data_IF_264624261541
#
_entry.id   IF_264624261541
#
_cell.length_a   1.000
_cell.length_b   1.000
_cell.length_c   1.000
_cell.angle_alpha   90.00
_cell.angle_beta   90.00
_cell.angle_gamma   90.00
#
_symmetry.space_group_name_H-M   'P 1'
#
loop_
_entity.id
_entity.type
_entity.pdbx_description
1 polymer ?
#
# COMPACT_ATOMS: atom_id res chain seq x y z
N UNK A 1 14.89 9.54 -11.74
CA UNK A 1 15.76 8.18 -11.66
C UNK A 1 14.56 7.45 -11.17
N UNK A 2 14.82 6.53 -11.70
CA UNK A 2 14.19 4.66 -11.62
C UNK A 2 14.44 4.56 -10.15
N UNK A 3 13.54 4.53 -9.19
CA UNK A 3 13.72 4.17 -8.04
C UNK A 3 13.33 2.12 -8.17
N UNK A 4 13.83 1.34 -7.27
CA UNK A 4 13.34 0.14 -6.92
C UNK A 4 11.89 0.01 -6.84
N UNK A 5 11.30 0.93 -5.95
CA UNK A 5 9.75 0.77 -5.40
C UNK A 5 8.77 0.67 -7.06
N UNK A 6 9.32 1.57 -8.61
CA UNK A 6 8.46 1.46 -9.52
C UNK A 6 8.48 0.32 -9.92
N UNK A 7 9.07 -1.08 -9.49
CA UNK A 7 9.52 -2.04 -10.55
C UNK A 7 8.74 -3.04 -9.00
N UNK A 8 8.70 -3.06 -8.03
CA UNK A 8 8.19 -3.50 -6.64
C UNK A 8 6.66 -3.89 -6.95
N UNK A 9 6.47 -5.08 -6.59
CA UNK A 9 5.28 -6.24 -6.17
C UNK A 9 4.80 -6.28 -4.65
N UNK A 10 4.20 -5.29 -4.24
CA UNK A 10 4.46 -5.37 -2.60
C UNK A 10 3.34 -6.06 -1.33
N UNK A 11 3.63 -6.29 -0.54
CA UNK A 11 2.52 -7.24 0.00
C UNK A 11 2.93 -6.56 1.42
N UNK A 12 1.60 -5.90 1.61
CA UNK A 12 1.23 -5.15 2.95
C UNK A 12 1.21 -6.71 4.35
N UNK A 13 1.17 -6.10 5.63
CA UNK A 13 1.42 -7.04 6.70
C UNK A 13 0.76 -5.76 7.70
N UNK A 14 -0.16 -6.59 8.80
CA UNK A 14 -0.33 -5.57 9.76
C UNK A 14 -0.44 -6.93 11.10
N UNK A 15 0.99 -6.17 11.42
CA UNK A 15 1.69 -7.28 12.33
C UNK A 15 1.05 -7.72 13.30
N UNK A 16 0.46 -6.34 14.37
CA UNK A 16 -0.24 -6.66 15.38
C UNK A 16 -1.48 -7.88 15.27
N UNK A 17 -2.34 -7.93 13.94
CA UNK A 17 -3.29 -8.93 13.55
C UNK A 17 -2.86 -9.79 13.38
N UNK A 18 -1.74 -10.10 12.23
CA UNK A 18 -1.21 -11.33 11.84
C UNK A 18 -0.96 -11.76 12.70
N UNK A 19 -0.03 -11.28 13.92
CA UNK A 19 0.58 -11.85 15.18
C UNK A 19 -0.16 -12.36 16.10
N UNK A 20 -1.17 -11.93 15.93
CA UNK A 20 -2.28 -12.63 17.06
C UNK A 20 -2.12 -11.77 18.32
N UNK A 21 -1.75 -10.39 18.34
CA UNK A 21 -1.63 -9.40 19.66
C UNK A 21 -2.77 -9.33 20.07
N UNK A 22 -2.48 -8.59 21.52
CA UNK A 22 -3.88 -8.41 22.51
C UNK A 22 -4.42 -6.89 21.57
N UNK A 23 -5.58 -6.76 21.51
CA UNK A 23 -5.78 -4.94 20.89
C UNK A 23 -4.80 -4.16 21.97
N UNK A 24 -5.49 -4.06 23.79
CA UNK A 24 -4.51 -3.06 24.40
C UNK A 24 -3.44 -4.05 24.56
N UNK A 25 -2.56 -2.84 25.25
CA UNK A 25 -1.07 -3.24 24.90
C UNK A 25 -0.89 -3.28 26.85
N UNK A 26 -1.12 -4.64 26.85
CA UNK A 26 -0.93 -4.97 28.42
C UNK A 26 0.53 -4.84 29.19
N UNK A 27 1.47 -4.15 28.47
CA UNK A 27 2.74 -4.70 28.63
C UNK A 27 3.57 -5.76 28.72
N UNK A 28 2.92 -6.81 28.22
CA UNK A 28 3.61 -8.38 28.43
C UNK A 28 4.50 -8.85 27.13
N UNK A 29 5.32 -8.69 27.05
CA UNK A 29 6.72 -8.92 26.33
C UNK A 29 6.39 -10.45 25.90
N UNK A 30 6.27 -10.45 24.14
CA UNK A 30 5.86 -11.80 23.61
C UNK A 30 7.05 -11.64 22.30
N UNK A 31 7.34 -12.82 21.56
CA UNK A 31 8.37 -12.60 20.48
C UNK A 31 7.37 -13.06 19.27
N UNK A 32 6.00 -12.11 18.92
CA UNK A 32 5.07 -12.63 18.21
C UNK A 32 5.56 -12.28 16.43
N UNK A 33 6.50 -10.86 16.52
CA UNK A 33 7.00 -10.69 15.40
C UNK A 33 7.59 -11.58 14.43
N UNK A 34 8.19 -12.96 14.91
CA UNK A 34 8.83 -14.02 14.55
C UNK A 34 8.06 -14.85 13.61
N UNK A 35 6.61 -14.71 13.82
CA UNK A 35 5.59 -15.39 13.01
C UNK A 35 5.89 -15.24 11.73
N UNK A 36 6.12 -13.77 11.46
CA UNK A 36 6.62 -12.97 10.13
C UNK A 36 7.75 -13.75 9.47
N UNK A 37 8.66 -14.63 10.15
CA UNK A 37 9.65 -15.42 9.46
C UNK A 37 9.09 -16.67 8.63
N UNK A 38 7.75 -17.38 9.28
CA UNK A 38 7.08 -18.19 8.30
C UNK A 38 6.28 -18.02 7.54
N UNK A 39 6.20 -17.07 6.43
CA UNK A 39 5.79 -15.69 5.42
C UNK A 39 6.31 -15.84 4.54
N UNK A 40 7.77 -15.34 4.77
CA UNK A 40 8.70 -14.91 4.15
C UNK A 40 8.91 -15.47 2.70
N UNK A 41 9.26 -17.02 2.65
CA UNK A 41 9.31 -18.03 1.49
C UNK A 41 7.67 -18.00 0.78
N UNK A 42 6.79 -17.46 1.41
CA UNK A 42 5.37 -17.47 0.67
C UNK A 42 5.50 -16.25 0.20
N UNK A 43 5.74 -15.01 0.23
CA UNK A 43 5.87 -13.87 0.35
C UNK A 43 6.91 -13.99 -1.13
N UNK A 44 8.27 -14.60 -0.98
CA UNK A 44 9.02 -14.67 -2.33
C UNK A 44 8.45 -15.59 -3.11
N UNK A 45 7.85 -16.91 -2.20
CA UNK A 45 7.28 -17.65 -4.22
C UNK A 45 6.33 -16.96 -4.84
N UNK A 46 5.23 -16.05 -4.16
CA UNK A 46 4.05 -15.26 -4.42
C UNK A 46 4.37 -14.28 -5.74
N UNK A 47 5.89 -13.90 -5.09
CA UNK A 47 6.83 -12.94 -6.49
C UNK A 47 6.66 -11.63 -5.78
N UNK A 48 6.26 -10.86 -4.87
CA UNK A 48 6.00 -10.25 -4.23
C UNK A 48 7.98 -9.48 -2.99
N UNK A 49 8.68 -8.45 -4.23
CA UNK A 49 9.84 -8.28 -3.38
C UNK A 49 10.10 -7.08 -2.89
N UNK A 50 8.68 -6.77 -2.52
CA UNK A 50 8.59 -5.77 -0.82
C UNK A 50 7.35 -5.93 0.03
N UNK A 51 7.88 -5.89 0.98
CA UNK A 51 7.17 -6.03 2.28
C UNK A 51 6.96 -4.61 2.82
N UNK A 52 5.28 -4.12 3.24
CA UNK A 52 4.86 -2.49 3.87
C UNK A 52 4.63 -3.17 5.07
N UNK A 53 4.81 -2.83 6.58
CA UNK A 53 4.72 -3.03 7.76
C UNK A 53 3.50 -1.88 8.12
N UNK A 54 2.31 -2.09 8.58
CA UNK A 54 1.46 -1.39 9.51
C UNK A 54 1.91 -1.57 10.38
N UNK A 55 1.58 -0.62 11.62
CA UNK A 55 2.43 0.26 12.68
C UNK A 55 3.39 -1.37 13.33
N UNK A 56 4.79 -0.97 13.48
CA UNK A 56 5.31 -1.61 14.51
C UNK A 56 5.63 -1.37 15.80
N UNK A 57 5.75 -0.41 16.16
CA UNK A 57 6.59 0.20 16.91
C UNK A 57 5.57 0.22 18.41
N UNK A 58 5.81 0.39 19.75
CA UNK A 58 5.48 0.61 20.65
C UNK A 58 4.34 1.43 20.90
N UNK A 59 2.72 1.56 20.85
CA UNK A 59 1.75 1.92 21.14
C UNK A 59 0.59 1.55 22.47
N UNK A 60 -0.40 2.35 22.13
CA UNK A 60 -1.57 2.38 23.39
C UNK A 60 -2.12 0.88 22.54
N UNK A 61 -2.98 0.58 21.41
CA UNK A 61 -3.54 -0.22 21.31
C UNK A 61 -3.22 -0.81 19.82
N UNK A 62 -3.55 0.19 18.72
CA UNK A 62 -3.87 -0.29 16.73
C UNK A 62 -2.74 -0.14 16.18
N UNK A 63 -1.61 0.53 16.85
CA UNK A 63 -0.44 0.45 15.90
C UNK A 63 -0.43 2.13 15.71
N UNK A 64 -1.50 3.05 14.93
CA UNK A 64 -1.59 4.48 15.28
C UNK A 64 -1.60 5.00 16.44
N UNK A 65 -1.70 4.92 17.90
CA UNK A 65 -1.23 5.93 18.41
C UNK A 65 0.01 5.38 19.53
N UNK A 66 1.04 5.85 18.11
CA UNK A 66 2.34 5.47 19.18
C UNK A 66 3.08 5.93 20.64
N UNK A 67 3.54 5.04 20.81
CA UNK A 67 4.03 5.66 22.34
C UNK A 67 5.72 5.97 22.27
N UNK A 68 6.37 5.07 21.15
CA UNK A 68 7.68 5.23 21.14
C UNK A 68 8.25 4.90 19.97
N UNK A 69 9.55 5.60 19.04
CA UNK A 69 9.70 5.46 18.04
C UNK A 69 10.37 4.64 17.73
N UNK A 70 11.72 4.00 18.76
CA UNK A 70 12.97 3.80 18.58
C UNK A 70 12.44 2.08 19.29
N UNK A 71 11.29 1.47 19.63
CA UNK A 71 11.13 1.05 20.41
C UNK A 71 9.84 -0.03 19.40
N UNK A 72 10.23 -1.22 19.44
CA UNK A 72 9.28 -2.50 18.98
C UNK A 72 7.76 -2.71 19.97
N UNK A 73 6.79 -2.74 19.31
CA UNK A 73 5.57 -2.93 20.68
C UNK A 73 6.23 -4.02 21.04
N UNK A 74 5.96 -4.43 22.52
CA UNK A 74 6.34 -5.47 23.30
C UNK A 74 5.33 -6.68 23.29
N UNK A 75 4.12 -6.64 22.76
CA UNK A 75 3.00 -6.92 22.28
C UNK A 75 3.64 -8.24 20.70
N UNK A 76 4.53 -7.56 20.41
CA UNK A 76 4.88 -8.20 18.92
C UNK A 76 6.85 -8.54 19.55
N UNK A 77 7.27 -7.86 20.42
CA UNK A 77 8.54 -8.68 20.40
C UNK A 77 9.61 -7.47 20.92
N UNK A 78 11.06 -8.14 20.79
CA UNK A 78 12.30 -6.74 20.77
C UNK A 78 12.29 -5.96 19.47
N UNK A 79 13.12 -5.18 19.49
CA UNK A 79 13.63 -4.69 18.28
C UNK A 79 14.82 -5.63 17.58
N UNK A 80 15.61 -6.94 17.95
CA UNK A 80 16.78 -7.82 17.64
C UNK A 80 15.57 -8.71 17.03
N UNK A 81 14.78 -8.80 17.77
CA UNK A 81 13.51 -9.93 17.15
C UNK A 81 12.89 -9.04 15.24
N UNK A 82 12.57 -8.09 15.52
CA UNK A 82 12.47 -7.33 14.51
C UNK A 82 13.41 -7.26 13.30
N UNK A 83 14.16 -6.97 14.05
CA UNK A 83 15.94 -6.74 13.09
C UNK A 83 16.00 -8.38 12.24
N UNK A 84 16.11 -9.38 13.33
CA UNK A 84 15.99 -11.11 12.33
C UNK A 84 15.03 -11.04 11.55
N UNK A 85 13.75 -10.44 11.19
CA UNK A 85 12.85 -10.09 10.19
C UNK A 85 13.03 -10.03 9.04
N UNK A 86 13.72 -8.68 8.99
CA UNK A 86 14.30 -7.69 8.21
C UNK A 86 14.98 -8.19 7.50
N UNK A 87 16.26 -8.87 8.57
CA UNK A 87 17.02 -9.43 7.90
C UNK A 87 17.21 -10.64 7.18
N UNK A 88 16.19 -11.30 7.39
CA UNK A 88 15.50 -12.79 6.85
C UNK A 88 14.45 -12.15 5.38
N UNK A 89 14.05 -11.53 5.40
CA UNK A 89 13.45 -10.85 4.06
C UNK A 89 14.53 -10.42 3.14
N UNK A 90 15.63 -9.32 3.80
CA UNK A 90 16.64 -9.11 2.61
C UNK A 90 17.20 -9.93 2.26
N UNK A 91 17.77 -10.93 3.31
CA UNK A 91 18.37 -12.67 2.38
C UNK A 91 17.63 -13.18 1.07
N UNK A 92 16.10 -12.98 1.34
CA UNK A 92 15.28 -13.03 0.29
C UNK A 92 14.94 -12.35 -1.00
N UNK A 93 15.65 -11.16 -1.18
CA UNK A 93 15.91 -9.89 -1.73
C UNK A 93 14.99 -9.57 -1.87
N UNK A 94 14.18 -9.21 -0.40
CA UNK A 94 12.82 -8.42 -0.21
C UNK A 94 12.81 -7.16 0.82
N UNK A 95 13.02 -6.14 -0.52
CA UNK A 95 13.02 -4.71 0.48
C UNK A 95 11.67 -4.48 1.95
N UNK A 96 11.98 -3.66 2.86
CA UNK A 96 11.14 -3.46 3.88
C UNK A 96 11.30 -2.18 3.97
N UNK A 97 9.77 -1.49 3.89
CA UNK A 97 9.05 -0.50 4.29
C UNK A 97 8.20 -0.67 5.37
N UNK A 98 8.63 0.45 6.03
CA UNK A 98 7.67 0.91 7.45
C UNK A 98 6.72 2.01 7.52
N UNK A 99 5.33 1.55 7.98
CA UNK A 99 4.94 2.69 8.16
C UNK A 99 4.97 3.72 9.52
N UNK A 100 4.89 5.05 9.00
CA UNK A 100 5.65 6.24 9.94
C UNK A 100 4.45 7.20 10.41
N UNK A 101 3.92 6.72 11.34
CA UNK A 101 3.32 7.95 11.75
C UNK A 101 3.38 8.81 12.77
N UNK A 102 3.32 9.72 11.57
CA UNK A 102 4.56 11.31 12.41
C UNK A 102 3.36 12.38 12.41
N UNK A 103 1.95 12.23 12.41
CA UNK A 103 0.94 13.70 11.92
C UNK A 103 0.33 12.95 13.74
N UNK A 104 0.74 12.30 14.24
CA UNK A 104 0.02 12.17 15.50
C UNK A 104 0.72 11.06 16.48
N UNK A 105 0.31 10.99 17.66
CA UNK A 105 1.23 10.05 19.09
C UNK A 105 -0.03 9.70 19.60
N UNK A 106 0.23 8.27 20.60
CA UNK A 106 -0.89 8.22 21.41
C UNK A 106 -1.05 9.20 22.53
N UNK A 107 -2.32 8.68 23.34
CA UNK A 107 -1.81 9.62 24.50
C UNK A 107 -0.71 9.31 25.70
N UNK A 108 -0.15 7.66 25.39
CA UNK A 108 1.08 7.32 26.39
C UNK A 108 2.38 7.60 25.65
N UNK A 109 2.58 8.72 24.64
CA UNK A 109 3.77 9.21 24.34
C UNK A 109 3.99 10.25 25.74
N UNK A 110 5.63 9.72 25.64
CA UNK A 110 5.95 10.27 27.47
C UNK A 110 5.80 11.73 26.88
N UNK A 111 6.30 12.34 26.00
CA UNK A 111 6.62 13.98 26.24
C UNK A 111 4.52 15.03 26.56
N UNK A 112 4.25 13.60 25.83
CA UNK A 112 2.08 14.11 26.00
C UNK A 112 1.85 14.02 27.66
N UNK A 113 2.52 12.76 28.33
CA UNK A 113 2.31 12.68 29.48
C UNK A 113 2.83 13.82 30.48
N UNK A 114 4.11 14.39 30.33
CA UNK A 114 4.98 15.31 31.05
C UNK A 114 4.00 16.62 30.49
N UNK A 115 3.38 16.90 29.72
CA UNK A 115 2.12 18.03 29.24
C UNK A 115 0.95 17.80 30.53
N UNK A 116 0.75 16.45 30.11
CA UNK A 116 -0.38 16.44 31.15
C UNK A 116 -0.25 16.43 32.42
N UNK A 117 1.15 16.36 32.72
CA UNK A 117 1.21 16.51 34.59
C UNK A 117 2.15 18.21 34.85
N UNK A 118 2.51 18.46 34.01
CA UNK A 118 3.19 19.61 34.06
C UNK A 118 2.85 20.91 33.89
N UNK A 119 1.56 20.88 32.82
CA UNK A 119 0.83 21.85 32.10
C UNK A 119 2.20 23.01 31.53
N UNK A 120 1.80 24.15 32.26
CA UNK A 120 2.63 25.23 31.68
C UNK A 120 4.31 25.53 31.81
N UNK A 121 4.53 24.33 32.54
CA UNK A 121 6.08 24.04 33.07
C UNK A 121 6.30 23.28 32.36
N UNK A 122 5.72 22.39 31.59
CA UNK A 122 6.72 21.03 30.66
C UNK A 122 7.38 21.60 29.84
N UNK A 123 8.74 21.58 29.31
CA UNK A 123 9.29 21.57 28.16
C UNK A 123 8.76 21.25 26.82
N UNK A 124 7.81 20.52 26.94
CA UNK A 124 7.53 19.59 25.48
C UNK A 124 6.03 20.43 25.01
N UNK A 125 5.59 21.47 25.68
CA UNK A 125 4.37 21.86 25.46
C UNK A 125 4.03 22.40 24.04
N UNK A 126 5.25 23.03 23.03
CA UNK A 126 5.03 23.77 21.82
C UNK A 126 5.43 22.14 20.84
N UNK A 127 5.28 21.15 21.30
CA UNK A 127 5.43 19.64 20.51
C UNK A 127 3.98 19.30 20.05
N UNK A 128 3.04 20.13 21.22
CA UNK A 128 1.72 19.89 20.48
C UNK A 128 0.62 20.87 20.07
N UNK A 129 -0.59 21.12 19.70
CA UNK A 129 -1.37 21.93 19.63
C UNK A 129 -2.29 22.15 20.86
N UNK A 130 -2.27 22.43 22.02
CA UNK A 130 -3.03 22.97 23.14
C UNK A 130 -3.20 24.11 23.76
N UNK A 131 -3.96 23.80 24.06
CA UNK A 131 -5.09 25.01 24.87
C UNK A 131 -5.24 24.84 26.30
N UNK A 132 -4.20 25.21 27.52
CA UNK A 132 -4.57 25.42 28.50
C UNK A 132 -5.96 25.73 29.41
N UNK A 133 -6.57 26.70 28.74
CA UNK A 133 -8.08 26.85 29.80
C UNK A 133 -9.18 26.20 28.13
N UNK A 134 -8.86 25.56 28.04
CA UNK A 134 -9.96 24.28 27.35
C UNK A 134 -9.50 23.16 28.08
N UNK A 135 -10.76 22.06 27.90
CA UNK A 135 -10.48 20.60 27.97
C UNK A 135 -10.86 19.72 27.11
N UNK A 136 -10.27 18.20 27.44
CA UNK A 136 -10.66 17.28 26.48
C UNK A 136 -11.96 16.53 26.62
N UNK A 137 -11.82 15.51 25.98
CA UNK A 137 -13.30 14.65 26.74
C UNK A 137 -13.09 13.58 27.68
N UNK A 138 -11.37 13.37 27.86
CA UNK A 138 -10.43 12.79 28.83
C UNK A 138 -10.38 13.67 29.99
N UNK A 139 -11.28 15.11 30.15
CA UNK A 139 -10.77 15.52 31.19
C UNK A 139 -9.94 15.74 31.76
N UNK A 140 -8.61 16.08 31.17
CA UNK A 140 -7.03 16.13 32.00
C UNK A 140 -6.87 17.53 32.02
N UNK A 141 -7.97 18.23 32.03
CA UNK A 141 -7.75 20.11 32.59
C UNK A 141 -6.97 20.48 30.84
N UNK A 142 -7.23 20.44 30.46
CA UNK A 142 -6.16 20.76 28.66
C UNK A 142 -6.82 20.69 27.80
N UNK A 143 -7.18 21.19 26.59
CA UNK A 143 -7.75 21.38 25.51
C UNK A 143 -6.25 20.49 23.95
N UNK A 144 -6.49 19.81 23.22
CA UNK A 144 -5.39 19.52 22.64
C UNK A 144 -6.01 19.03 21.12
N UNK A 145 -5.26 19.58 19.83
CA UNK A 145 -5.76 19.10 18.74
C UNK A 145 -5.45 17.57 18.26
N UNK A 146 -6.72 17.48 17.98
CA UNK A 146 -6.29 15.37 17.71
C UNK A 146 -6.38 15.11 16.20
N UNK A 147 -6.21 14.06 15.86
CA UNK A 147 -6.30 13.64 14.71
C UNK A 147 -7.81 14.21 13.93
N UNK A 148 -8.49 14.57 13.25
CA UNK A 148 -10.15 14.27 12.91
C UNK A 148 -10.76 14.53 14.36
N UNK A 149 -10.45 15.29 14.98
CA UNK A 149 -11.48 14.74 16.62
C UNK A 149 -11.13 13.30 17.03
N UNK A 150 -10.31 12.50 17.24
CA UNK A 150 -9.88 11.62 17.54
C UNK A 150 -8.54 12.14 18.94
N UNK A 151 -9.02 12.54 20.35
CA UNK A 151 -8.50 12.75 21.54
C UNK A 151 -7.23 11.76 21.58
N UNK A 152 -7.26 10.36 21.16
CA UNK A 152 -6.72 9.29 21.44
C UNK A 152 -4.73 9.05 20.45
N UNK A 153 -5.65 10.17 19.55
CA UNK A 153 -4.47 10.62 18.64
C UNK A 153 -3.97 11.64 18.21
N UNK A 154 -3.35 12.22 19.33
CA UNK A 154 -2.88 13.75 19.95
C UNK A 154 -1.93 14.27 18.82
N UNK A 155 -2.32 15.42 17.98
CA UNK A 155 -1.81 15.88 17.32
C UNK A 155 -0.39 16.23 17.33
N UNK A 156 0.56 16.14 16.76
CA UNK A 156 2.27 16.48 16.74
C UNK A 156 2.28 18.24 16.38
N UNK A 157 3.20 19.02 16.50
CA UNK A 157 3.18 19.88 15.64
C UNK A 157 4.17 20.04 15.12
N UNK A 158 4.34 19.61 13.72
CA UNK A 158 5.36 19.66 12.33
C UNK A 158 6.37 20.84 12.46
N UNK A 159 5.87 21.86 12.75
CA UNK A 159 6.51 22.69 12.88
C UNK A 159 7.50 23.23 13.85
N UNK A 160 7.81 23.30 14.83
CA UNK A 160 8.31 22.69 15.94
C UNK A 160 9.74 21.77 15.59
N UNK A 161 10.97 22.62 15.32
CA UNK A 161 12.19 21.57 15.08
C UNK A 161 12.51 20.50 15.72
N UNK A 162 12.15 20.23 17.22
CA UNK A 162 12.50 19.46 18.46
C UNK A 162 11.69 18.40 17.67
N UNK A 163 10.49 18.40 17.42
CA UNK A 163 9.35 17.72 16.84
C UNK A 163 10.31 16.77 16.21
N UNK A 164 10.71 17.68 14.77
CA UNK A 164 11.00 17.09 13.62
C UNK A 164 12.62 16.70 13.80
N UNK A 165 13.34 16.76 14.49
CA UNK A 165 14.75 16.33 15.14
C UNK A 165 14.28 14.94 15.84
N UNK A 166 13.45 14.87 16.46
CA UNK A 166 13.11 13.77 17.27
C UNK A 166 12.78 12.58 16.35
N UNK A 167 11.67 12.79 15.20
CA UNK A 167 11.41 12.36 14.07
C UNK A 167 12.35 11.56 13.22
N UNK A 168 13.21 13.03 12.90
CA UNK A 168 14.11 12.12 12.00
C UNK A 168 15.22 11.52 12.62
N UNK A 169 15.21 11.72 14.41
CA UNK A 169 16.46 11.05 14.71
C UNK A 169 15.86 9.36 14.85
N UNK A 170 14.86 9.22 14.63
CA UNK A 170 14.15 8.19 14.92
C UNK A 170 13.86 7.13 13.17
N UNK A 171 13.43 7.90 12.42
CA UNK A 171 14.09 7.42 11.11
C UNK A 171 15.37 6.70 10.67
N UNK A 172 16.18 7.79 10.90
CA UNK A 172 17.70 7.52 11.16
C UNK A 172 17.97 5.80 11.92
N UNK A 173 17.04 5.50 13.07
CA UNK A 173 17.81 4.85 13.58
C UNK A 173 17.16 3.39 12.91
N UNK A 174 15.93 3.68 12.35
CA UNK A 174 15.25 2.30 11.73
C UNK A 174 15.94 2.12 10.20
N UNK A 175 16.87 3.23 9.60
CA UNK A 175 17.33 2.41 8.51
C UNK A 175 19.13 1.87 9.18
N UNK A 176 19.30 2.61 9.68
CA UNK A 176 20.89 1.89 10.35
C UNK A 176 20.51 0.86 11.03
N UNK A 177 19.80 0.88 11.90
CA UNK A 177 19.57 -0.44 12.73
C UNK A 177 18.91 -1.81 11.91
N UNK A 178 17.24 -1.95 11.57
CA UNK A 178 16.45 -2.61 10.74
C UNK A 178 16.83 -2.31 9.19
N UNK A 179 17.88 -1.46 8.76
CA UNK A 179 18.10 -1.37 7.38
C UNK A 179 16.66 -1.24 6.65
N UNK A 180 15.97 -0.88 6.48
CA UNK A 180 14.51 -0.32 6.21
C UNK A 180 14.94 0.08 4.40
N UNK A 181 13.83 0.14 3.91
CA UNK A 181 14.55 0.38 2.61
C UNK A 181 13.43 1.39 1.83
N UNK A 182 12.36 1.85 2.95
CA UNK A 182 11.69 2.62 2.75
C UNK A 182 10.22 3.15 3.54
N UNK A 183 9.77 4.12 3.38
CA UNK A 183 8.23 4.41 4.82
C UNK A 183 7.11 5.14 4.15
N UNK A 184 6.07 4.59 4.56
CA UNK A 184 4.64 4.75 3.88
C UNK A 184 4.42 5.59 5.38
N UNK A 185 4.20 7.00 4.74
CA UNK A 185 3.38 7.93 5.60
C UNK A 185 1.96 7.82 5.68
N UNK A 186 1.75 7.46 7.36
CA UNK A 186 -0.02 7.58 7.57
C UNK A 186 -0.60 9.12 7.21
N UNK A 187 -1.66 8.87 6.87
CA UNK A 187 -2.46 10.46 6.67
C UNK A 187 -1.13 11.30 6.01
N UNK A 188 -0.90 11.05 5.03
CA UNK A 188 0.14 12.36 4.41
C UNK A 188 -0.24 13.23 3.74
N UNK A 189 -1.63 13.56 3.83
CA UNK A 189 -2.67 14.86 3.69
C UNK A 189 -2.32 15.68 4.81
N UNK A 190 -2.27 15.11 5.75
CA UNK A 190 -2.38 15.78 7.17
C UNK A 190 -0.92 16.44 7.82
N UNK A 191 0.48 15.60 6.88
CA UNK A 191 1.56 16.26 7.13
C UNK A 191 1.88 17.97 6.86
N UNK A 192 2.98 18.31 7.22
CA UNK A 192 3.58 20.38 7.34
C UNK A 192 4.49 19.42 5.82
N UNK A 193 3.98 20.44 5.04
CA UNK A 193 4.64 20.37 3.74
C UNK A 193 6.12 20.59 3.83
N UNK A 194 6.59 21.71 4.56
CA UNK A 194 8.35 21.54 4.82
C UNK A 194 8.85 20.39 5.69
N UNK A 195 8.31 19.82 6.46
CA UNK A 195 8.13 18.55 7.01
C UNK A 195 8.70 17.24 6.04
N UNK A 196 7.44 17.21 5.20
CA UNK A 196 7.90 16.20 3.93
C UNK A 196 8.85 16.40 3.14
N UNK A 197 9.41 17.76 2.72
CA UNK A 197 10.45 17.82 1.91
C UNK A 197 11.75 17.76 2.60
N UNK A 198 11.67 18.35 3.93
CA UNK A 198 13.10 17.72 5.02
C UNK A 198 13.00 15.97 4.89
N UNK A 199 11.81 15.39 5.31
CA UNK A 199 11.86 13.94 5.53
C UNK A 199 13.01 13.52 4.51
N UNK A 200 12.44 13.66 3.11
CA UNK A 200 12.55 13.33 1.80
C UNK A 200 14.44 14.24 1.51
N UNK A 201 14.14 14.78 2.00
CA UNK A 201 16.18 15.55 1.57
C UNK A 201 16.93 14.32 2.62
N UNK A 202 16.98 14.13 3.69
CA UNK A 202 17.62 13.33 5.21
C UNK A 202 17.21 11.88 4.68
N UNK A 203 16.17 11.42 4.22
CA UNK A 203 16.05 9.91 3.78
C UNK A 203 17.26 9.89 2.84
N UNK A 204 17.06 10.35 1.68
CA UNK A 204 17.67 10.29 0.40
C UNK A 204 19.47 10.60 1.00
N UNK A 205 19.49 11.24 1.67
CA UNK A 205 21.02 11.48 2.28
C UNK A 205 21.46 10.51 2.82
N UNK A 206 20.67 9.49 3.85
CA UNK A 206 21.10 8.32 4.18
C UNK A 206 21.32 7.24 3.31
N UNK A 207 20.40 6.76 2.37
CA UNK A 207 20.40 6.20 1.57
C UNK A 207 19.64 6.53 0.56
N UNK A 208 20.59 6.07 -0.93
CA UNK A 208 19.86 7.07 -1.91
C UNK A 208 18.73 6.69 -2.69
N UNK A 209 18.89 5.16 -2.84
CA UNK A 209 17.36 4.97 -3.38
C UNK A 209 15.95 4.59 -2.24
N UNK A 210 16.37 5.63 -1.31
CA UNK A 210 15.09 5.29 -0.07
C UNK A 210 13.71 5.59 -0.21
N UNK A 211 12.68 5.00 -0.34
CA UNK A 211 11.10 5.02 -0.92
C UNK A 211 10.15 5.66 -0.03
N UNK A 212 9.66 6.62 -0.36
CA UNK A 212 8.46 7.28 0.37
C UNK A 212 7.31 7.58 -0.32
N UNK A 213 6.27 6.33 0.65
CA UNK A 213 4.74 6.30 0.23
C UNK A 213 3.67 7.07 0.92
N UNK A 214 2.74 8.00 0.50
CA UNK A 214 2.14 8.82 0.92
C UNK A 214 0.63 8.25 0.79
N UNK A 215 -0.53 8.04 2.40
CA UNK A 215 -1.67 7.06 2.28
C UNK A 215 -2.27 9.02 2.28
N UNK A 216 -2.59 8.89 0.53
CA UNK A 216 -3.47 9.51 0.18
C UNK A 216 -5.05 9.32 -0.07
N UNK A 217 -5.89 10.23 0.68
CA UNK A 217 -7.20 9.27 0.33
C UNK A 217 -8.27 10.09 -0.86
N UNK A 218 -7.89 11.20 -0.92
CA UNK A 218 -8.51 12.35 -2.59
C UNK A 218 -7.85 13.46 -2.49
N UNK A 219 -8.01 14.45 -3.23
CA UNK A 219 -7.44 15.30 -4.06
C UNK A 219 -6.56 15.60 -5.08
N UNK A 220 -5.96 16.10 -5.59
CA UNK A 220 -4.66 16.40 -6.24
C UNK A 220 -3.43 15.53 -5.89
N UNK A 221 -3.06 14.49 -6.22
CA UNK A 221 -1.62 13.84 -5.57
C UNK A 221 -0.56 14.83 -6.14
N UNK A 222 -0.68 14.96 -7.69
CA UNK A 222 0.84 15.53 -7.71
C UNK A 222 1.20 17.05 -6.71
N UNK A 223 0.48 17.24 -6.13
CA UNK A 223 0.83 18.22 -4.73
C UNK A 223 2.02 17.72 -3.53
N UNK A 224 1.72 15.82 -3.66
CA UNK A 224 2.56 15.16 -2.92
C UNK A 224 3.87 14.14 -3.26
N UNK A 225 3.61 13.56 -4.56
CA UNK A 225 4.17 12.82 -5.41
C UNK A 225 4.42 13.53 -6.36
N UNK A 226 5.89 14.05 -6.53
CA UNK A 226 6.96 14.66 -7.44
C UNK A 226 8.44 14.20 -6.56
N UNK A 227 9.63 15.09 -6.96
CA UNK A 227 10.69 15.32 -7.10
C UNK A 227 11.37 15.65 -5.49
N UNK A 228 10.76 16.47 -4.85
CA UNK A 228 11.00 17.26 -3.29
C UNK A 228 10.70 16.56 -2.19
N UNK A 229 9.30 15.93 -2.70
CA UNK A 229 8.64 15.16 -1.52
C UNK A 229 8.62 13.57 -1.55
N UNK A 230 7.60 12.88 -1.97
CA UNK A 230 6.72 11.84 -2.23
C UNK A 230 7.61 10.78 -3.39
N UNK A 231 7.65 9.67 -3.19
CA UNK A 231 7.90 8.77 -4.74
C UNK A 231 6.29 8.16 -4.94
N UNK A 232 5.27 7.63 -4.39
CA UNK A 232 4.60 7.11 -4.62
C UNK A 232 3.13 7.56 -3.71
N UNK A 233 2.02 7.58 -4.12
CA UNK A 233 0.72 7.84 -2.89
C UNK A 233 -0.14 6.26 -2.99
N UNK A 234 -0.70 5.83 -2.03
CA UNK A 234 -2.13 5.24 -2.40
C UNK A 234 -2.80 5.37 -3.20
N UNK A 235 -3.34 4.63 -4.22
CA UNK A 235 -4.47 4.74 -5.34
C UNK A 235 -5.58 4.68 -4.49
N UNK A 236 -6.33 5.33 -4.45
CA UNK A 236 -7.60 5.87 -3.77
C UNK A 236 -8.32 5.77 -4.74
N UNK A 237 -8.40 7.27 -5.86
CA UNK A 237 -8.47 6.85 -7.40
C UNK A 237 -8.99 6.25 -7.51
N UNK A 238 -8.46 5.27 -7.85
CA UNK A 238 -8.95 3.88 -8.75
C UNK A 238 -9.07 2.49 -8.09
N UNK A 239 -9.21 2.84 -6.34
CA UNK A 239 -9.92 1.57 -5.40
C UNK A 239 -11.33 1.45 -5.64
N UNK A 240 -12.09 2.33 -5.99
CA UNK A 240 -13.36 2.34 -6.05
C UNK A 240 -13.82 1.49 -7.19
N UNK A 241 -12.91 1.79 -8.20
CA UNK A 241 -13.15 1.68 -10.07
C UNK A 241 -12.86 0.08 -9.95
N UNK A 242 -12.08 -0.70 -8.76
CA UNK A 242 -11.52 -1.88 -9.20
C UNK A 242 -12.54 -2.95 -8.77
N UNK A 243 -13.39 -2.69 -7.88
CA UNK A 243 -14.64 -3.39 -7.43
C UNK A 243 -16.20 -2.98 -8.17
N UNK A 244 -16.45 -2.04 -8.16
CA UNK A 244 -17.30 -1.29 -8.92
C UNK A 244 -17.60 -1.79 -10.39
N UNK A 245 -16.50 -1.64 -10.79
CA UNK A 245 -16.83 -2.22 -12.55
C UNK A 245 -17.11 -3.30 -12.41
N UNK A 246 -16.77 -4.40 -11.73
CA UNK A 246 -16.98 -5.53 -12.05
C UNK A 246 -18.62 -5.83 -11.34
N UNK A 247 -18.74 -5.27 -10.04
CA UNK A 247 -19.93 -5.48 -9.32
C UNK A 247 -21.24 -4.82 -10.31
N UNK A 248 -21.20 -3.47 -10.92
CA UNK A 248 -21.96 -3.09 -11.68
C UNK A 248 -21.95 -3.55 -13.47
N UNK A 249 -20.91 -4.57 -13.76
CA UNK A 249 -21.28 -4.84 -14.96
C UNK A 249 -20.72 -3.68 -15.81
N UNK A 250 -19.92 -2.62 -15.35
CA UNK A 250 -19.64 -1.19 -16.46
C UNK A 250 -18.35 -1.14 -16.40
N UNK A 251 -17.35 -1.85 -17.28
CA UNK A 251 -15.92 -1.24 -17.41
C UNK A 251 -16.04 0.06 -17.99
N UNK A 252 -16.26 0.86 -18.05
CA UNK A 252 -16.28 2.65 -18.14
C UNK A 252 -15.68 2.90 -16.73
N UNK A 253 -16.60 2.66 -15.66
CA UNK A 253 -16.01 2.75 -14.58
C UNK A 253 -14.47 2.96 -14.31
N UNK A 254 -14.06 2.03 -14.10
CA UNK A 254 -12.40 2.53 -14.02
C UNK A 254 -11.16 2.53 -15.25
N UNK A 255 -12.00 1.83 -16.32
CA UNK A 255 -11.52 2.41 -17.57
C UNK A 255 -10.66 4.34 -18.07
N UNK A 256 -12.30 5.20 -17.33
CA UNK A 256 -12.40 6.43 -17.16
C UNK A 256 -11.60 6.75 -16.89
N UNK A 257 -11.71 5.86 -15.04
CA UNK A 257 -10.82 6.55 -13.94
C UNK A 257 -9.23 6.82 -14.72
N UNK A 258 -8.67 5.49 -15.49
CA UNK A 258 -7.39 5.18 -15.96
C UNK A 258 -7.20 5.97 -16.59
N UNK A 259 -7.80 6.45 -17.81
CA UNK A 259 -7.92 7.13 -19.12
C UNK A 259 -7.33 8.60 -18.73
N UNK A 260 -8.50 9.30 -18.08
CA UNK A 260 -8.30 10.55 -17.39
C UNK A 260 -6.86 10.95 -16.61
N UNK A 261 -6.74 10.00 -15.79
CA UNK A 261 -5.48 10.40 -14.90
C UNK A 261 -4.25 9.41 -15.52
N UNK A 262 -3.94 8.55 -15.79
CA UNK A 262 -2.88 8.24 -16.42
C UNK A 262 -2.42 7.84 -17.84
N UNK A 263 -3.90 8.56 -18.43
CA UNK A 263 -3.62 8.36 -20.37
C UNK A 263 -1.89 9.06 -20.73
N UNK A 264 -1.86 8.83 -21.84
CA UNK A 264 -0.83 9.80 -22.57
C UNK A 264 -0.84 11.20 -22.26
N UNK A 265 -2.08 11.79 -22.59
CA UNK A 265 -2.10 13.01 -23.22
C UNK A 265 -1.47 13.83 -21.80
N UNK A 266 -1.24 14.92 -22.24
CA UNK A 266 -0.26 16.11 -21.57
C UNK A 266 -1.29 16.81 -20.21
N UNK A 267 -2.94 16.69 -20.74
CA UNK A 267 -3.95 16.59 -19.44
C UNK A 267 -3.85 16.00 -18.14
N UNK A 268 -3.68 14.51 -18.61
CA UNK A 268 -3.72 13.49 -18.13
C UNK A 268 -2.70 13.66 -16.46
N UNK A 269 -3.61 14.28 -15.42
CA UNK A 269 -2.90 14.38 -14.09
C UNK A 269 -1.86 13.78 -13.61
N UNK A 270 -1.99 12.37 -13.45
CA UNK A 270 -1.03 11.35 -13.35
C UNK A 270 -0.01 10.24 -14.18
N UNK A 271 0.20 10.97 -15.33
CA UNK A 271 0.50 10.43 -16.27
C UNK A 271 1.77 10.76 -15.59
N UNK A 272 2.78 9.48 -16.02
CA UNK A 272 4.01 8.59 -15.20
C UNK A 272 4.24 8.26 -14.13
N UNK A 273 2.93 9.01 -12.97
CA UNK A 273 3.53 8.56 -11.85
C UNK A 273 2.79 7.04 -11.56
N UNK A 274 3.36 6.90 -10.74
CA UNK A 274 3.47 5.30 -10.35
C UNK A 274 3.30 5.50 -8.93
N UNK A 275 1.90 4.94 -8.72
CA UNK A 275 0.90 4.73 -7.12
C UNK A 275 0.75 3.60 -6.69
N UNK A 276 0.87 3.36 -5.56
CA UNK A 276 0.67 2.12 -4.69
C UNK A 276 -0.64 1.78 -4.57
N UNK A 277 -1.12 0.84 -5.72
CA UNK A 277 -2.38 0.30 -5.85
C UNK A 277 -2.67 -0.96 -5.06
N UNK A 278 -3.89 -1.05 -4.56
CA UNK A 278 -4.46 -1.84 -3.89
C UNK A 278 -5.94 -2.48 -3.86
N UNK A 279 -6.31 -3.45 -4.36
CA UNK A 279 -7.78 -4.23 -4.24
C UNK A 279 -8.33 -3.85 -2.88
N UNK A 280 -7.59 -4.25 -1.88
CA UNK A 280 -7.89 -4.12 -0.36
C UNK A 280 -6.89 -3.51 0.64
N UNK A 281 -7.21 -3.35 1.84
CA UNK A 281 -6.05 -3.30 2.84
C UNK A 281 -6.80 -3.36 4.47
N UNK A 282 -5.94 -2.60 5.24
CA UNK A 282 -6.05 -3.05 7.04
C UNK A 282 -7.53 -1.89 7.04
N UNK A 283 -7.63 -1.27 6.05
CA UNK A 283 -9.23 0.16 6.30
C UNK A 283 -10.56 -0.15 5.78
N UNK A 284 -10.25 -1.05 4.51
CA UNK A 284 -10.90 -1.34 3.77
C UNK A 284 -11.49 -2.55 3.72
N UNK A 285 -13.44 -2.73 3.37
CA UNK A 285 -13.40 -4.57 3.67
C UNK A 285 -12.62 -5.16 2.48
N UNK A 286 -12.59 -6.30 2.54
CA UNK A 286 -11.51 -7.62 1.52
C UNK A 286 -12.07 -7.72 0.59
N UNK A 287 -11.65 -7.75 -0.83
CA UNK A 287 -11.89 -7.89 -2.07
C UNK A 287 -12.99 -9.08 -2.01
N UNK A 288 -12.25 -9.92 -1.83
CA UNK A 288 -13.20 -11.21 -1.79
C UNK A 288 -14.51 -11.28 -0.97
N UNK A 289 -15.02 -10.10 -0.11
CA UNK A 289 -16.51 -10.05 0.12
C UNK A 289 -17.18 -8.76 -0.49
N UNK A 290 -16.32 -7.56 -0.72
CA UNK A 290 -16.56 -6.47 -1.45
C UNK A 290 -17.86 -7.27 -2.96
N UNK A 291 -16.97 -8.26 -3.74
CA UNK A 291 -17.45 -8.84 -5.04
C UNK A 291 -18.90 -9.59 -5.08
N UNK A 292 -19.75 -9.54 -5.61
CA UNK A 292 -20.93 -9.67 -5.60
C UNK A 292 -20.74 -10.80 -6.52
N UNK A 293 -19.70 -10.97 -7.36
CA UNK A 293 -19.67 -12.46 -7.84
C UNK A 293 -18.03 -12.87 -7.77
N UNK A 294 -17.98 -13.96 -7.05
CA UNK A 294 -16.67 -14.32 -6.46
C UNK A 294 -15.78 -14.80 -7.47
N UNK A 295 -15.98 -15.38 -9.09
CA UNK A 295 -15.80 -15.46 -10.15
C UNK A 295 -14.45 -14.03 -10.83
N UNK A 296 -15.26 -12.95 -10.54
CA UNK A 296 -14.45 -12.14 -10.77
C UNK A 296 -13.24 -11.55 -9.96
N UNK A 297 -12.83 -12.05 -8.74
CA UNK A 297 -11.83 -11.82 -7.99
C UNK A 297 -10.35 -12.07 -8.91
N UNK A 298 -9.98 -12.83 -9.51
CA UNK A 298 -8.96 -13.35 -10.68
C UNK A 298 -8.52 -11.78 -11.51
N UNK A 299 -9.83 -11.37 -12.09
CA UNK A 299 -10.02 -10.64 -12.89
C UNK A 299 -9.49 -9.10 -12.62
N UNK A 300 -10.01 -8.61 -11.24
CA UNK A 300 -9.48 -7.76 -10.45
C UNK A 300 -8.03 -8.03 -10.35
N UNK A 301 -7.51 -8.77 -10.08
CA UNK A 301 -6.33 -9.36 -9.42
C UNK A 301 -5.37 -8.57 -11.11
N UNK A 302 -5.63 -9.33 -12.35
CA UNK A 302 -5.31 -8.99 -13.25
C UNK A 302 -5.55 -7.49 -13.82
N UNK A 303 -6.57 -6.85 -13.84
CA UNK A 303 -6.75 -5.45 -13.76
C UNK A 303 -5.70 -4.97 -12.83
N UNK A 304 -5.54 -5.19 -11.65
CA UNK A 304 -4.88 -4.09 -10.89
C UNK A 304 -3.26 -4.37 -11.20
N UNK A 305 -2.61 -5.53 -11.68
CA UNK A 305 -1.56 -5.97 -12.03
C UNK A 305 -1.66 -5.11 -13.62
N UNK A 306 -2.46 -4.95 -14.22
CA UNK A 306 -2.02 -4.34 -15.45
C UNK A 306 -2.25 -3.01 -15.88
N UNK A 307 -2.75 -2.20 -14.64
CA UNK A 307 -2.79 -0.74 -14.67
C UNK A 307 -1.66 0.14 -14.03
N UNK A 308 -1.37 1.50 -14.06
CA UNK A 308 -0.61 1.80 -14.35
C UNK A 308 -0.27 2.02 -12.65
N UNK A 309 1.17 2.02 -12.18
CA UNK A 309 1.02 1.79 -10.52
C UNK A 309 2.15 0.81 -10.32
N UNK A 310 1.69 0.01 -8.61
CA UNK A 310 2.95 -0.38 -8.21
C UNK A 310 1.34 -1.52 -7.36
N UNK A 311 1.70 -3.08 -7.82
CA UNK A 311 0.57 -3.52 -7.00
C UNK A 311 0.92 -3.87 -5.66
N UNK A 312 -0.09 -4.10 -4.87
CA UNK A 312 0.27 -4.24 -3.20
C UNK A 312 -0.70 -5.07 -2.97
N UNK A 313 -0.26 -6.18 -2.64
CA UNK A 313 -1.49 -7.61 -1.92
C UNK A 313 -1.47 -7.17 -0.37
N UNK A 314 -2.62 -7.12 0.26
CA UNK A 314 -3.03 -7.12 1.39
C UNK A 314 -2.88 -9.01 2.18
N UNK A 315 -2.04 -9.02 2.96
CA UNK A 315 -2.04 -10.74 3.42
C UNK A 315 -3.54 -11.60 4.08
N UNK A 316 -3.62 -12.61 3.35
CA UNK A 316 -4.74 -13.43 3.32
C UNK A 316 -5.39 -13.33 2.16
N UNK A 317 -5.23 -11.58 1.61
CA UNK A 317 -5.95 -11.64 0.33
C UNK A 317 -5.63 -12.42 -0.96
N UNK A 318 -4.85 -13.11 -0.88
CA UNK A 318 -4.31 -14.05 -1.95
C UNK A 318 -4.54 -15.31 -1.98
N UNK A 319 -5.12 -15.76 -1.27
CA UNK A 319 -6.05 -16.64 -0.84
C UNK A 319 -8.04 -16.85 -0.78
N UNK A 320 -8.12 -14.87 -1.00
CA UNK A 320 -9.75 -14.68 -0.99
C UNK A 320 -9.95 -14.44 0.00
N UNK A 321 -9.27 -14.42 1.73
CA UNK A 321 -9.84 -14.41 2.77
C UNK A 321 -10.46 -13.15 2.79
N UNK A 322 -12.19 -13.11 3.86
CA UNK A 322 -13.54 -12.48 3.93
C UNK A 322 -12.98 -11.80 5.04
N UNK A 323 -13.49 -10.22 4.86
CA UNK A 323 -13.88 -9.84 6.37
C UNK A 323 -14.42 -8.35 5.62
N UNK A 324 -15.42 -7.57 6.57
CA UNK A 324 -16.38 -6.61 6.07
C UNK A 324 -16.15 -5.55 7.09
N UNK A 325 -15.46 -4.35 6.86
CA UNK A 325 -15.88 -2.77 7.37
C UNK A 325 -16.40 -2.66 8.14
N UNK A 326 -17.79 -3.21 8.28
CA UNK A 326 -18.97 -2.61 9.45
C UNK A 326 -18.80 -3.91 10.57
N UNK A 327 -17.85 -5.37 10.21
CA UNK A 327 -17.48 -5.84 11.81
C UNK A 327 -16.55 -5.74 12.16
N UNK A 328 -16.10 -4.19 12.14
CA UNK A 328 -15.23 -3.29 12.53
C UNK A 328 -13.30 -3.87 12.42
N UNK A 329 -12.12 -2.61 12.42
CA UNK A 329 -11.10 -3.52 11.83
C UNK A 329 -10.70 -4.66 12.69
N UNK A 330 -10.62 -4.41 13.56
CA UNK A 330 -10.16 -6.20 13.82
C UNK A 330 -10.43 -7.25 13.03
N UNK A 331 -12.03 -7.18 12.01
CA UNK A 331 -12.00 -8.23 11.34
C UNK A 331 -10.88 -8.36 10.06
N UNK A 332 -10.74 -6.92 9.85
CA UNK A 332 -10.02 -6.50 8.21
C UNK A 332 -8.68 -7.01 9.18
N UNK A 333 -8.28 -7.39 10.31
CA UNK A 333 -7.17 -7.48 10.61
C UNK A 333 -6.53 -8.83 11.13
N UNK A 334 -6.91 -9.53 10.70
CA UNK A 334 -6.91 -11.56 12.04
C UNK A 334 -5.64 -11.69 11.67
N UNK A 335 -5.57 -12.67 12.70
CA UNK A 335 -4.17 -13.40 12.65
C UNK A 335 -5.15 -14.85 11.64
N UNK A 336 -3.58 -15.40 11.14
CA UNK A 336 -3.26 -16.37 9.90
C UNK A 336 -2.84 -16.98 11.23
N UNK A 337 -2.76 -18.66 11.15
CA UNK A 337 -1.51 -19.69 12.04
C UNK A 337 -0.23 -19.72 10.85
N UNK A 338 -0.94 -20.02 9.37
CA UNK A 338 0.18 -19.72 8.60
C UNK A 338 -0.26 -19.00 7.47
N UNK A 339 0.54 -19.14 5.83
CA UNK A 339 -0.30 -18.86 4.90
C UNK A 339 -0.94 -19.81 4.31
N UNK A 340 -1.60 -19.64 3.16
CA UNK A 340 -2.67 -20.86 2.83
C UNK A 340 -2.06 -20.23 1.35
N UNK A 341 -2.43 -21.31 0.34
CA UNK A 341 -2.30 -21.41 -1.08
C UNK A 341 -3.47 -22.02 -1.86
N UNK A 342 -3.55 -21.32 -3.02
CA UNK A 342 -5.00 -22.14 -4.06
C UNK A 342 -4.87 -21.34 -4.97
N UNK A 343 -5.81 -22.20 -6.04
CA UNK A 343 -5.77 -21.85 -7.37
C UNK A 343 -5.37 -19.59 -7.70
N UNK A 344 -6.31 -18.96 -6.52
CA UNK A 344 -5.83 -17.42 -6.50
C UNK A 344 -4.12 -17.23 -6.27
N UNK A 345 -4.07 -17.99 -5.52
CA UNK A 345 -2.45 -17.62 -4.85
C UNK A 345 -1.67 -17.75 -6.17
N UNK A 346 -1.86 -19.04 -7.03
CA UNK A 346 -1.23 -19.13 -8.10
C UNK A 346 -1.10 -18.15 -9.82
N UNK A 347 -2.57 -17.93 -9.45
CA UNK A 347 -3.05 -17.07 -10.52
C UNK A 347 -2.17 -15.49 -10.71
N UNK A 348 -2.28 -14.92 -9.09
CA UNK A 348 -1.56 -13.93 -8.59
C UNK A 348 -0.09 -14.02 -8.87
N UNK A 349 0.60 -15.44 -8.61
CA UNK A 349 2.09 -15.52 -9.00
C UNK A 349 2.40 -14.81 -10.31
N UNK A 350 1.62 -15.97 -11.14
CA UNK A 350 1.77 -15.53 -12.76
C UNK A 350 1.41 -13.75 -12.81
N UNK A 351 0.64 -13.28 -12.43
CA UNK A 351 0.68 -11.81 -12.52
C UNK A 351 1.74 -11.16 -12.06
N UNK A 352 2.35 -11.25 -11.16
CA UNK A 352 3.77 -10.68 -10.18
C UNK A 352 4.90 -11.33 -10.63
N UNK A 353 4.95 -12.55 -11.46
CA UNK A 353 6.07 -12.48 -12.29
C UNK A 353 5.73 -11.99 -13.72
N UNK A 354 4.97 -11.88 -14.53
CA UNK A 354 4.46 -10.66 -15.69
C UNK A 354 4.56 -9.03 -15.47
N UNK A 355 4.87 -8.80 -13.73
CA UNK A 355 4.84 -7.21 -13.68
C UNK A 355 6.18 -7.30 -13.43
N UNK A 356 6.78 -7.84 -13.20
CA UNK A 356 8.56 -7.77 -12.65
C UNK A 356 9.25 -8.28 -14.07
N UNK A 357 9.18 -9.02 -15.04
CA UNK A 357 9.30 -9.21 -16.59
C UNK A 357 9.00 -8.37 -17.21
N UNK A 358 8.15 -7.64 -17.04
CA UNK A 358 8.09 -6.85 -18.13
C UNK A 358 7.89 -5.31 -17.85
N UNK A 359 8.92 -4.28 -18.33
CA UNK A 359 9.12 -2.91 -18.20
C UNK A 359 7.64 -2.19 -18.42
N UNK A 360 7.05 -2.80 -19.78
CA UNK A 360 5.92 -2.05 -20.05
C UNK A 360 4.62 -1.76 -18.99
N UNK A 361 4.41 -2.74 -18.05
CA UNK A 361 3.50 -3.25 -16.89
C UNK A 361 3.94 -2.09 -15.93
N UNK A 362 5.40 -2.10 -15.69
CA UNK A 362 5.72 -0.75 -14.87
C UNK A 362 5.65 0.73 -14.98
N UNK A 363 6.29 1.09 -16.49
CA UNK A 363 6.64 2.14 -17.13
C UNK A 363 5.85 2.67 -18.17
N UNK A 364 4.74 1.60 -18.36
CA UNK A 364 3.97 2.41 -20.40
C UNK A 364 3.05 3.01 -20.21
N UNK A 365 3.03 3.60 -21.14
CA UNK A 365 2.07 4.36 -21.59
C UNK A 365 0.63 3.76 -21.53
N UNK A 366 -0.85 4.48 -21.70
CA UNK A 366 -2.08 3.23 -21.35
C UNK A 366 -2.89 4.11 -22.67
N UNK A 367 -3.18 3.06 -23.33
CA UNK A 367 -4.32 3.01 -24.08
C UNK A 367 -5.05 2.16 -23.85
N UNK A 368 -6.68 2.31 -24.38
CA UNK A 368 -7.71 1.28 -24.14
C UNK A 368 -7.94 0.89 -25.72
N UNK A 369 -7.60 0.06 -25.99
CA UNK A 369 -8.04 0.29 -27.60
C UNK A 369 -9.38 -0.51 -27.67
N UNK A 370 -10.13 -1.36 -26.59
CA UNK A 370 -11.13 -2.47 -26.75
C UNK A 370 -11.80 -2.06 -25.52
N UNK A 371 -13.19 -1.72 -25.60
CA UNK A 371 -14.01 -1.03 -24.12
C UNK A 371 -15.53 -1.45 -24.32
N UNK A 372 -16.10 -2.12 -23.45
CA UNK A 372 -17.15 -2.58 -23.47
C UNK A 372 -17.83 -2.17 -22.21
N UNK A 373 -19.10 -2.62 -21.82
CA UNK A 373 -19.55 -2.60 -20.15
C UNK A 373 -18.94 -3.62 -19.12
N UNK A 374 -18.46 -4.87 -20.33
CA UNK A 374 -18.25 -6.43 -19.67
C UNK A 374 -16.61 -6.74 -20.13
N UNK A 375 -16.18 -6.02 -21.11
CA UNK A 375 -14.99 -6.30 -21.60
C UNK A 375 -14.57 -5.19 -21.54
N UNK A 376 -12.48 -5.05 -21.58
CA UNK A 376 -11.60 -3.91 -21.86
C UNK A 376 -10.25 -4.78 -22.37
N UNK A 377 -9.77 -4.27 -23.02
CA UNK A 377 -8.20 -4.12 -23.58
C UNK A 377 -7.10 -3.44 -23.36
N UNK A 378 -6.76 -3.61 -22.34
CA UNK A 378 -5.17 -2.25 -22.04
C UNK A 378 -4.54 -2.48 -23.33
N UNK A 379 -3.73 -1.37 -23.22
CA UNK A 379 -2.38 -1.49 -23.83
C UNK A 379 -1.56 -0.92 -22.77
N UNK A 380 -0.49 -1.49 -22.74
CA UNK A 380 0.78 -0.89 -22.30
C UNK A 380 2.04 -0.59 -23.36
N UNK A 381 2.62 0.01 -23.74
CA UNK A 381 3.67 0.95 -24.47
C UNK A 381 5.04 1.08 -23.41
N UNK A 382 6.20 0.78 -23.80
CA UNK A 382 7.49 0.90 -23.46
C UNK A 382 8.84 0.44 -23.96
N UNK A 383 9.43 1.60 -24.11
CA UNK A 383 10.99 1.20 -25.06
C UNK A 383 10.90 -0.20 -25.88
N UNK A 384 9.66 0.31 -26.95
CA UNK A 384 9.66 -1.13 -27.84
C UNK A 384 9.13 -2.20 -27.04
N UNK A 385 8.50 -2.23 -25.97
CA UNK A 385 7.53 -3.09 -25.41
C UNK A 385 6.72 -2.86 -25.58
N UNK A 386 5.71 -4.38 -25.64
CA UNK A 386 4.17 -4.01 -25.58
C UNK A 386 3.41 -5.29 -25.54
N UNK A 387 2.44 -4.86 -24.45
CA UNK A 387 1.76 -5.64 -23.36
C UNK A 387 0.41 -5.26 -23.46
N UNK A 388 -0.91 -6.51 -23.77
CA UNK A 388 -2.20 -5.90 -24.04
C UNK A 388 -2.47 -6.67 -22.51
N UNK A 389 -3.53 -6.43 -21.50
CA UNK A 389 -4.31 -6.47 -20.83
C UNK A 389 -5.47 -6.85 -21.04
N UNK A 390 -6.48 -8.32 -21.55
CA UNK A 390 -7.37 -8.77 -22.02
C UNK A 390 -8.20 -9.09 -20.59
N UNK A 391 -9.53 -8.74 -20.63
CA UNK A 391 -10.60 -8.94 -19.66
C UNK A 391 -11.90 -9.56 -20.35
N UNK A 392 -12.52 -10.32 -19.75
CA UNK A 392 -14.13 -10.62 -19.70
C UNK A 392 -14.74 -10.82 -18.94
N UNK A 393 -15.56 -9.73 -18.12
CA UNK A 393 -16.54 -10.20 -16.79
C UNK A 393 -17.24 -11.19 -17.01
N UNK A 394 -18.09 -11.44 -18.46
CA UNK A 394 -19.01 -11.84 -19.00
C UNK A 394 -19.00 -13.14 -18.66
N UNK A 395 -20.06 -14.21 -19.00
CA UNK A 395 -20.40 -15.53 -18.72
C UNK A 395 -20.44 -16.17 -20.23
N UNK A 396 -20.56 -14.63 -20.80
CA UNK A 396 -20.19 -15.02 -22.26
C UNK A 396 -18.69 -15.07 -22.85
N UNK A 397 -18.68 -15.96 -24.25
CA UNK A 397 -16.80 -15.01 -24.79
C UNK A 397 -17.12 -13.89 -25.90
N UNK A 398 -15.94 -13.57 -25.59
CA UNK A 398 -15.71 -12.10 -26.71
C UNK A 398 -14.82 -12.26 -27.10
N UNK A 399 -14.90 -11.67 -28.74
CA UNK A 399 -14.00 -11.67 -29.06
C UNK A 399 -13.41 -10.47 -29.94
N UNK A 400 -12.66 -10.13 -29.11
CA UNK A 400 -11.65 -8.43 -29.40
C UNK A 400 -11.13 -7.90 -30.51
N UNK A 401 -11.78 -7.20 -31.39
CA UNK A 401 -11.04 -7.01 -32.89
C UNK A 401 -10.47 -5.47 -32.57
N UNK A 402 -8.98 -5.35 -32.28
CA UNK A 402 -8.33 -4.20 -32.69
C UNK A 402 -7.16 -4.54 -33.19
N UNK A 403 -6.13 -3.26 -33.21
CA UNK A 403 -4.92 -3.80 -34.09
C UNK A 403 -3.77 -3.25 -33.13
N UNK A 404 -3.51 -4.57 -32.79
CA UNK A 404 -2.06 -4.95 -32.27
C UNK A 404 -0.82 -4.83 -32.74
N UNK A 405 -0.99 -4.39 -34.06
CA UNK A 405 0.67 -3.93 -34.53
C UNK A 405 1.39 -5.14 -34.74
N UNK A 406 0.98 -6.26 -34.24
CA UNK A 406 2.19 -7.72 -33.87
C UNK A 406 0.96 -8.98 -34.43
N UNK A 407 1.41 -9.96 -34.74
CA UNK A 407 0.93 -10.79 -35.32
C UNK A 407 0.65 -11.93 -34.00
N UNK A 408 1.73 -12.17 -32.90
CA UNK A 408 1.47 -12.84 -31.83
C UNK A 408 2.16 -12.52 -30.85
N UNK A 409 1.53 -12.98 -29.40
CA UNK A 409 2.02 -12.96 -28.43
C UNK A 409 1.94 -13.91 -27.32
N UNK A 410 3.45 -13.88 -26.72
CA UNK A 410 2.97 -14.69 -25.30
C UNK A 410 2.08 -14.00 -24.37
N UNK A 411 0.78 -15.42 -23.83
CA UNK A 411 -0.11 -14.75 -22.88
C UNK A 411 0.91 -15.53 -21.74
N UNK A 412 0.96 -14.31 -20.62
CA UNK A 412 1.76 -14.33 -19.51
C UNK A 412 1.34 -15.36 -18.64
N UNK A 413 -0.40 -15.22 -18.56
CA UNK A 413 -1.02 -15.87 -17.62
C UNK A 413 -1.90 -17.30 -17.88
N UNK A 414 -1.43 -17.97 -19.26
CA UNK A 414 -2.18 -19.25 -19.71
C UNK A 414 -0.28 -20.24 -20.00
N UNK A 415 0.53 -19.30 -20.46
CA UNK A 415 1.81 -19.95 -20.34
C UNK A 415 1.26 -19.98 -22.54
N UNK A 416 0.42 -19.72 -22.79
CA UNK A 416 0.08 -20.65 -24.18
C UNK A 416 0.92 -19.31 -25.40
N UNK A 417 0.89 -19.20 -26.56
CA UNK A 417 1.19 -18.36 -27.71
C UNK A 417 -0.43 -17.66 -28.24
N UNK A 418 -0.35 -16.86 -28.53
CA UNK A 418 -1.80 -15.81 -28.72
C UNK A 418 -1.32 -15.34 -30.15
N UNK A 419 -2.41 -15.35 -30.73
CA UNK A 419 -2.33 -15.05 -32.60
C UNK A 419 -3.40 -13.79 -32.35
N UNK A 420 -3.28 -12.47 -33.03
CA UNK A 420 -3.74 -11.59 -33.38
C UNK A 420 -4.71 -11.37 -34.12
N UNK A 421 -4.11 -12.85 -35.11
CA UNK A 421 -5.40 -12.99 -37.03
C UNK A 421 -6.23 -13.29 -36.51
N UNK A 422 -7.36 -12.28 -37.00
CA UNK A 422 -9.00 -12.72 -36.89
C UNK A 422 -9.82 -12.26 -35.76
N UNK A 423 -8.97 -11.84 -35.38
CA UNK A 423 -9.26 -10.85 -33.89
C UNK A 423 -9.11 -12.15 -32.45
N UNK A 424 -8.90 -11.53 -31.29
CA UNK A 424 -8.88 -12.03 -29.82
C UNK A 424 -9.81 -12.83 -29.15
N UNK A 425 -9.73 -13.84 -29.11
CA UNK A 425 -10.60 -14.47 -28.25
C UNK A 425 -10.64 -14.61 -27.00
N UNK A 426 -11.65 -14.41 -26.28
CA UNK A 426 -11.44 -14.27 -24.76
C UNK A 426 -12.58 -14.91 -24.11
N UNK A 427 -12.19 -16.11 -23.17
CA UNK A 427 -13.26 -16.62 -22.54
C UNK A 427 -14.14 -16.27 -21.66
N UNK A 428 -14.86 -16.66 -20.99
CA UNK A 428 -16.09 -16.14 -20.09
C UNK A 428 -15.30 -16.15 -19.33
N UNK A 429 -15.61 -15.23 -18.15
CA UNK A 429 -14.95 -15.18 -16.91
C UNK A 429 -13.25 -14.88 -17.30
N UNK A 430 -12.56 -14.72 -17.89
CA UNK A 430 -11.28 -15.29 -18.21
C UNK A 430 -10.15 -13.34 -18.33
N UNK A 431 -9.15 -13.84 -18.20
CA UNK A 431 -8.01 -12.55 -18.48
C UNK A 431 -6.65 -12.82 -18.56
N UNK A 432 -6.16 -12.13 -19.94
CA UNK A 432 -5.26 -12.32 -20.49
C UNK A 432 -4.22 -11.36 -20.32
N UNK A 433 -2.63 -11.48 -19.94
CA UNK A 433 -1.66 -10.53 -20.69
C UNK A 433 -0.85 -10.95 -21.58
N UNK A 434 -0.97 -10.59 -22.62
CA UNK A 434 -0.56 -10.80 -24.23
C UNK A 434 1.04 -9.64 -24.38
N UNK A 435 1.98 -10.39 -24.06
CA UNK A 435 3.39 -9.86 -24.54
C UNK A 435 3.78 -10.46 -25.79
N UNK A 436 3.59 -8.88 -26.79
CA UNK A 436 3.94 -9.37 -28.46
C UNK A 436 5.38 -9.38 -28.63
N UNK A 437 5.35 -9.98 -29.42
CA UNK A 437 7.02 -10.59 -30.21
C UNK A 437 7.47 -9.92 -31.13
#
# INVERSE_FOLDING_TARGET
MNNWGYEAVFYQIYPLGLCGAPFENDGVQEHRILKVLDWVEHIAELGCNAVYFSPVFESDTHGYNTREYCKIDCRLGTNEDFKAVCDKLHENGIKVVLDGVFNHVGRGFPQFRDVCEKKWDSPYKDWFHINFDGNSSYNDGLWYEGWEGHYDLVKLNLRNPAVVDHILGAVKYWIEYFGIDGIRLDVAYCLDFDFRKRLRSFTTGLKEDFFLIGELLHGDYSRWVNDEMLHSATNYECYKGLFSSFNSMNMFEICHSLKNRFGPEQWCQYRGMHLLCFADNHDVTRIASILSNPGHLPLVYTMLFGMPGIPCIYYGSEWGAKAEKKDGDPALRPAFDAPESNWLTEHIQRLAKAHRECKALCYGDLKIPVLTNKQCVIQRDFDGERVFIAINADDQPFTAHFDAGYGLADDLVTGKTHDFGGGSYIEPMSSHIWRCK
#
